data_IF_331557192323
#
_entry.id   IF_331557192323
#
_cell.length_a   1.000
_cell.length_b   1.000
_cell.length_c   1.000
_cell.angle_alpha   90.00
_cell.angle_beta   90.00
_cell.angle_gamma   90.00
#
_symmetry.space_group_name_H-M   'P 1'
#
loop_
_entity.id
_entity.type
_entity.pdbx_description
1 polymer ?
#
# COMPACT_ATOMS: atom_id res chain seq x y z
N UNK A 1 10.77 -11.55 -40.50
CA UNK A 1 10.20 -11.18 -39.51
C UNK A 1 10.51 -11.43 -38.31
N UNK A 2 10.11 -10.11 -36.95
CA UNK A 2 9.68 -8.78 -36.94
C UNK A 2 10.27 -8.04 -35.93
N UNK A 3 10.95 -7.24 -36.64
CA UNK A 3 11.11 -5.86 -35.11
C UNK A 3 10.52 -5.07 -35.28
N UNK A 4 9.39 -4.25 -35.11
CA UNK A 4 8.65 -3.06 -35.68
C UNK A 4 7.83 -2.77 -34.68
N UNK A 5 7.86 -3.41 -33.26
CA UNK A 5 6.97 -3.24 -31.98
C UNK A 5 7.71 -2.43 -31.36
N UNK A 6 8.83 -2.12 -31.28
CA UNK A 6 9.97 -1.12 -30.56
C UNK A 6 9.97 0.13 -30.85
N UNK A 7 9.64 0.59 -31.94
CA UNK A 7 9.85 1.94 -32.03
C UNK A 7 9.10 3.18 -32.24
N UNK A 8 7.78 2.41 -32.00
CA UNK A 8 6.17 2.79 -31.48
C UNK A 8 5.73 3.37 -29.96
N UNK A 9 6.36 3.22 -28.96
CA UNK A 9 6.84 2.96 -27.81
C UNK A 9 7.80 4.12 -27.37
N UNK A 10 8.29 4.93 -28.54
CA UNK A 10 9.57 5.85 -27.57
C UNK A 10 9.47 7.30 -28.32
N UNK A 11 8.23 7.41 -28.72
CA UNK A 11 8.00 9.01 -29.30
C UNK A 11 6.87 9.50 -29.29
N UNK A 12 6.10 9.14 -27.99
CA UNK A 12 4.85 10.14 -27.29
C UNK A 12 5.76 11.38 -27.14
N UNK A 13 5.44 12.74 -28.10
CA UNK A 13 5.78 13.59 -27.36
C UNK A 13 5.43 14.50 -26.12
N UNK A 14 6.07 14.49 -25.22
CA UNK A 14 6.17 15.37 -24.33
C UNK A 14 5.25 16.58 -24.26
N UNK A 15 3.93 16.54 -25.25
CA UNK A 15 3.02 17.78 -25.61
C UNK A 15 2.06 17.79 -24.63
N UNK A 16 2.22 18.36 -23.16
CA UNK A 16 1.14 19.21 -22.51
C UNK A 16 -0.25 19.80 -23.31
N UNK A 17 0.47 20.04 -24.35
CA UNK A 17 -0.65 21.17 -24.95
C UNK A 17 -1.35 20.13 -26.24
N UNK A 18 -1.13 18.94 -26.78
CA UNK A 18 -2.06 18.28 -27.32
C UNK A 18 -3.50 17.68 -26.44
N UNK A 19 -3.16 17.88 -24.80
CA UNK A 19 -3.80 16.78 -23.82
C UNK A 19 -4.87 18.13 -23.93
N UNK A 20 -4.21 18.81 -23.27
CA UNK A 20 -5.58 19.48 -22.81
C UNK A 20 -6.82 20.07 -24.30
N UNK A 21 -6.43 19.74 -25.14
CA UNK A 21 -7.18 20.40 -26.53
C UNK A 21 -7.73 18.90 -26.89
N UNK A 22 -7.45 18.11 -26.62
CA UNK A 22 -8.14 16.59 -27.15
C UNK A 22 -9.31 16.34 -26.13
N UNK A 23 -9.51 16.27 -25.16
CA UNK A 23 -10.24 15.80 -24.51
C UNK A 23 -11.55 17.00 -23.99
N UNK A 24 -10.62 18.27 -24.45
CA UNK A 24 -11.58 19.43 -24.64
C UNK A 24 -12.50 19.85 -25.77
N UNK A 25 -11.76 19.11 -26.97
CA UNK A 25 -12.78 19.04 -28.14
C UNK A 25 -13.68 17.82 -28.45
N UNK A 26 -13.32 16.88 -27.46
CA UNK A 26 -14.40 15.75 -27.88
C UNK A 26 -15.40 16.13 -26.85
N UNK A 27 -15.08 16.75 -26.11
CA UNK A 27 -15.91 17.75 -25.08
C UNK A 27 -17.17 18.41 -25.69
N UNK A 28 -16.28 19.50 -26.65
CA UNK A 28 -16.83 20.48 -27.54
C UNK A 28 -17.54 19.56 -28.62
N UNK A 29 -17.47 18.58 -29.09
CA UNK A 29 -18.12 17.73 -29.62
C UNK A 29 -19.31 17.48 -29.77
N UNK A 30 -19.15 16.53 -28.49
CA UNK A 30 -20.43 16.28 -28.16
C UNK A 30 -21.86 17.21 -26.97
N UNK A 31 -21.03 18.07 -26.69
CA UNK A 31 -21.65 19.28 -26.31
C UNK A 31 -22.37 19.71 -27.67
N UNK A 32 -21.56 20.15 -28.96
CA UNK A 32 -22.37 20.50 -29.63
C UNK A 32 -23.09 19.50 -30.28
N UNK A 33 -23.27 18.98 -30.25
CA UNK A 33 -24.48 17.43 -30.94
C UNK A 33 -25.38 17.50 -29.72
N UNK A 34 -25.16 17.78 -28.35
CA UNK A 34 -26.46 17.23 -27.54
C UNK A 34 -27.22 19.30 -27.97
N UNK A 35 -26.30 20.27 -28.06
CA UNK A 35 -27.09 21.47 -28.06
C UNK A 35 -28.00 21.79 -29.59
N UNK A 36 -27.29 20.96 -30.64
CA UNK A 36 -27.78 20.98 -32.24
C UNK A 36 -29.47 19.91 -31.69
N UNK A 37 -29.30 18.89 -31.28
CA UNK A 37 -30.32 18.52 -30.97
C UNK A 37 -31.37 18.74 -29.82
N UNK A 38 -31.29 19.44 -28.90
CA UNK A 38 -31.91 20.60 -28.28
C UNK A 38 -32.05 21.76 -29.10
N UNK A 39 -31.76 22.35 -30.07
CA UNK A 39 -32.25 23.29 -30.88
C UNK A 39 -33.34 23.23 -31.89
N UNK A 40 -32.70 21.60 -32.51
CA UNK A 40 -34.30 21.01 -33.37
C UNK A 40 -33.90 19.91 -33.89
N UNK A 41 -34.95 19.77 -32.58
CA UNK A 41 -35.16 18.59 -32.24
C UNK A 41 -36.37 18.03 -33.30
N UNK A 42 -36.92 18.29 -34.48
CA UNK A 42 -36.87 17.62 -35.57
C UNK A 42 -36.21 17.50 -37.01
N UNK A 43 -35.07 17.56 -36.72
CA UNK A 43 -34.27 17.19 -38.08
C UNK A 43 -33.09 16.44 -37.67
N UNK A 44 -32.84 15.74 -36.52
CA UNK A 44 -31.73 15.02 -36.69
C UNK A 44 -32.11 13.95 -35.22
N UNK A 45 -31.68 12.55 -35.94
CA UNK A 45 -32.41 11.36 -35.35
C UNK A 45 -30.90 11.09 -34.86
N UNK A 46 -30.61 11.90 -34.05
CA UNK A 46 -29.90 11.29 -32.25
C UNK A 46 -29.50 10.14 -31.88
N UNK A 47 -28.79 8.82 -32.61
CA UNK A 47 -28.79 7.56 -32.02
C UNK A 47 -27.45 7.51 -30.92
N UNK A 48 -28.77 7.96 -29.88
CA UNK A 48 -27.86 7.99 -28.86
C UNK A 48 -26.96 7.11 -28.27
N UNK A 49 -27.16 5.77 -29.03
CA UNK A 49 -26.57 4.37 -28.86
C UNK A 49 -25.21 5.11 -29.62
N UNK A 50 -24.80 5.45 -30.59
CA UNK A 50 -23.67 5.65 -31.49
C UNK A 50 -23.19 6.86 -30.68
N UNK A 51 -23.71 8.11 -30.16
CA UNK A 51 -23.28 9.19 -29.16
C UNK A 51 -22.46 8.36 -28.36
N UNK A 52 -22.87 8.00 -27.25
CA UNK A 52 -22.05 6.92 -26.24
C UNK A 52 -20.77 6.18 -26.83
N UNK A 53 -21.43 5.50 -27.83
CA UNK A 53 -20.02 4.78 -28.41
C UNK A 53 -19.05 5.29 -29.06
N UNK A 54 -18.92 6.46 -29.57
CA UNK A 54 -18.10 7.32 -29.87
C UNK A 54 -17.72 8.42 -28.10
N UNK A 55 -18.78 8.35 -27.50
CA UNK A 55 -17.81 8.83 -25.95
C UNK A 55 -17.02 7.87 -25.80
N UNK A 56 -17.56 6.67 -25.76
CA UNK A 56 -16.16 5.09 -24.93
C UNK A 56 -14.94 5.49 -25.73
N UNK A 57 -15.05 5.26 -27.00
CA UNK A 57 -13.85 5.34 -28.06
C UNK A 57 -13.30 6.51 -27.82
N UNK A 58 -13.75 7.46 -27.82
CA UNK A 58 -12.80 8.69 -26.94
C UNK A 58 -12.24 8.54 -25.88
N UNK A 59 -12.82 8.16 -24.93
CA UNK A 59 -11.92 7.21 -23.82
C UNK A 59 -10.54 6.55 -24.26
N UNK A 60 -11.24 5.71 -24.78
CA UNK A 60 -9.77 4.31 -25.30
C UNK A 60 -8.45 5.07 -24.98
N UNK A 61 -7.94 6.02 -25.63
CA UNK A 61 -6.88 6.74 -26.17
C UNK A 61 -6.62 6.98 -24.44
N UNK A 62 -6.90 7.70 -23.46
CA UNK A 62 -7.04 8.14 -22.13
C UNK A 62 -7.19 6.87 -21.13
N UNK A 63 -7.41 5.97 -21.46
CA UNK A 63 -7.31 4.62 -20.62
C UNK A 63 -5.94 4.68 -19.95
N UNK A 64 -4.79 4.67 -21.02
CA UNK A 64 -3.28 4.07 -19.60
C UNK A 64 -3.09 5.30 -18.76
N UNK A 65 -3.63 6.84 -19.62
CA UNK A 65 -3.26 8.28 -18.49
C UNK A 65 -3.85 7.61 -16.88
N UNK A 66 -5.60 7.20 -17.06
CA UNK A 66 -6.48 7.55 -15.96
C UNK A 66 -5.83 6.08 -14.86
N UNK A 67 -5.49 5.24 -16.19
CA UNK A 67 -4.09 4.07 -14.91
C UNK A 67 -2.91 4.62 -14.29
N UNK A 68 -2.62 5.14 -14.98
CA UNK A 68 -1.82 6.28 -14.64
C UNK A 68 -1.65 7.00 -12.98
N UNK A 69 -2.81 8.08 -13.19
CA UNK A 69 -3.49 8.63 -12.36
C UNK A 69 -3.51 8.30 -11.45
N UNK A 70 -4.26 6.90 -11.46
CA UNK A 70 -4.54 6.11 -10.17
C UNK A 70 -3.56 5.60 -9.58
N UNK A 71 -2.85 5.44 -10.36
CA UNK A 71 -1.86 4.48 -9.26
C UNK A 71 -0.49 5.55 -8.70
N UNK A 72 -0.57 6.80 -9.25
CA UNK A 72 0.16 7.55 -8.47
C UNK A 72 -0.57 8.34 -7.32
N UNK A 73 -2.15 8.50 -7.38
CA UNK A 73 -2.97 8.80 -5.97
C UNK A 73 -2.58 7.77 -4.98
N UNK A 74 -2.79 6.61 -5.29
CA UNK A 74 -2.89 5.29 -4.43
C UNK A 74 -1.19 5.38 -3.68
N UNK A 75 -0.42 5.56 -4.36
CA UNK A 75 0.78 5.56 -3.80
C UNK A 75 1.04 7.01 -2.76
N UNK A 76 0.59 8.37 -3.32
CA UNK A 76 0.95 8.94 -2.22
C UNK A 76 -0.03 9.06 -1.06
N UNK A 77 -1.35 8.01 -1.03
CA UNK A 77 -2.42 7.60 -0.09
C UNK A 77 -1.29 6.64 0.91
N UNK A 78 -1.05 5.73 -0.24
CA UNK A 78 -0.07 4.72 0.93
C UNK A 78 0.63 5.45 1.69
N UNK A 79 2.04 6.18 0.91
CA UNK A 79 2.83 6.66 1.65
C UNK A 79 2.39 7.31 2.84
N UNK A 80 1.43 8.24 2.87
CA UNK A 80 0.72 8.63 3.95
C UNK A 80 0.42 7.96 5.19
N UNK A 81 -0.14 6.49 4.78
CA UNK A 81 -0.94 5.69 5.55
C UNK A 81 0.79 5.09 6.33
N UNK A 82 1.64 4.44 5.54
CA UNK A 82 2.86 3.75 6.33
C UNK A 82 3.42 5.24 7.51
N UNK A 83 3.82 6.19 7.15
CA UNK A 83 4.38 7.33 7.74
C UNK A 83 3.15 7.26 9.11
N UNK A 84 2.09 7.49 8.92
CA UNK A 84 0.79 8.08 9.89
C UNK A 84 0.96 6.82 10.58
N UNK A 85 1.23 5.18 10.33
CA UNK A 85 1.21 3.35 11.11
C UNK A 85 2.39 4.15 11.99
N UNK A 86 3.33 3.96 11.26
CA UNK A 86 5.06 4.28 11.96
C UNK A 86 5.09 5.61 13.12
N UNK A 87 4.41 6.51 12.56
CA UNK A 87 4.09 7.36 14.15
C UNK A 87 3.35 6.77 15.48
N UNK A 88 2.07 6.23 14.72
CA UNK A 88 1.31 5.87 15.99
C UNK A 88 2.46 4.27 16.13
N UNK A 89 3.13 3.75 16.02
CA UNK A 89 3.54 2.37 16.14
C UNK A 89 4.44 2.95 17.39
N UNK A 90 5.42 4.12 16.94
CA UNK A 90 6.25 4.66 17.86
C UNK A 90 6.13 5.52 19.13
N UNK A 91 4.48 5.95 19.17
CA UNK A 91 3.79 6.46 20.12
C UNK A 91 3.60 5.28 20.87
N UNK A 92 3.19 4.26 20.69
CA UNK A 92 2.36 3.04 21.31
C UNK A 92 3.05 2.21 21.89
N UNK A 93 4.56 2.15 21.45
CA UNK A 93 5.32 1.17 22.30
C UNK A 93 6.33 2.47 23.05
N UNK A 94 6.54 2.73 23.61
CA UNK A 94 7.60 3.51 24.89
C UNK A 94 8.92 2.44 24.47
N UNK A 95 9.35 3.62 23.88
CA UNK A 95 10.69 2.85 23.31
C UNK A 95 12.07 3.94 23.75
N UNK A 96 13.36 3.87 24.41
CA UNK A 96 14.15 4.76 24.48
C UNK A 96 14.35 5.61 23.99
N UNK A 97 14.55 6.60 23.90
CA UNK A 97 14.83 7.85 22.95
C UNK A 97 16.50 7.15 22.04
N UNK A 98 17.36 7.28 23.13
CA UNK A 98 18.78 6.75 22.58
C UNK A 98 18.96 5.47 22.34
N UNK A 99 17.99 4.65 22.12
CA UNK A 99 18.04 3.20 21.76
C UNK A 99 18.08 2.79 20.58
N UNK A 100 19.22 2.40 19.93
CA UNK A 100 19.26 2.16 18.58
C UNK A 100 18.09 0.53 18.72
N UNK A 101 17.22 0.72 17.23
CA UNK A 101 16.30 -0.26 17.03
C UNK A 101 16.91 -1.69 16.68
N UNK A 102 18.38 -1.72 15.82
CA UNK A 102 19.03 -2.37 15.78
C UNK A 102 19.32 -3.87 17.45
N UNK A 103 19.49 -2.58 18.42
CA UNK A 103 19.74 -3.61 20.10
C UNK A 103 18.80 -4.42 20.54
N UNK A 104 17.33 -4.48 19.97
CA UNK A 104 16.57 -5.10 19.90
C UNK A 104 15.83 -6.17 19.45
N UNK A 105 16.94 -6.26 18.02
CA UNK A 105 16.78 -7.42 17.41
C UNK A 105 18.20 -8.01 17.97
N UNK A 106 17.71 -9.42 17.84
CA UNK A 106 18.56 -10.14 18.47
C UNK A 106 19.45 -10.67 17.09
N UNK A 107 20.66 -11.15 17.29
CA UNK A 107 21.83 -11.10 16.50
C UNK A 107 21.65 -12.20 15.12
N UNK A 108 20.72 -13.33 15.46
CA UNK A 108 19.96 -13.94 14.05
C UNK A 108 19.13 -12.82 13.52
N UNK A 109 18.26 -12.22 14.06
CA UNK A 109 17.32 -11.13 13.68
C UNK A 109 17.75 -10.28 12.97
N UNK A 110 19.00 -9.57 13.44
CA UNK A 110 19.85 -8.08 12.63
C UNK A 110 20.46 -8.99 11.13
N UNK A 111 20.79 -10.39 11.51
CA UNK A 111 21.63 -10.88 10.61
C UNK A 111 21.11 -11.29 9.48
N UNK A 112 19.73 -11.56 9.90
CA UNK A 112 18.29 -11.95 8.97
C UNK A 112 18.13 -10.49 8.59
N UNK A 113 17.73 -9.53 9.39
CA UNK A 113 17.70 -7.89 8.91
C UNK A 113 18.88 -7.91 7.78
N UNK A 114 20.08 -7.80 7.88
CA UNK A 114 20.90 -7.71 6.88
C UNK A 114 20.83 -8.35 5.81
N UNK A 115 21.45 -9.57 6.30
CA UNK A 115 20.27 -10.68 5.05
C UNK A 115 19.03 -10.24 4.05
N UNK A 116 18.43 -10.00 4.58
CA UNK A 116 16.97 -9.23 3.59
C UNK A 116 17.06 -8.10 3.26
N UNK A 117 18.17 -6.87 3.52
CA UNK A 117 18.70 -5.73 3.09
C UNK A 117 18.85 -6.28 2.14
N UNK A 118 19.38 -7.00 1.53
CA UNK A 118 20.27 -7.65 0.41
C UNK A 118 19.67 -8.28 -0.87
N UNK A 119 17.34 -8.86 -0.16
CA UNK A 119 17.14 -9.46 -0.69
C UNK A 119 16.11 -8.19 -1.16
N UNK A 120 15.38 -8.21 -2.10
CA UNK A 120 13.96 -7.49 -3.11
C UNK A 120 13.38 -7.38 -1.52
N UNK A 121 13.08 -5.72 -1.15
CA UNK A 121 12.02 -5.11 0.07
C UNK A 121 10.68 -6.09 -0.24
N UNK A 122 9.86 -6.26 -1.00
CA UNK A 122 8.99 -7.27 -1.04
C UNK A 122 9.23 -8.79 -0.46
N UNK A 123 10.16 -9.53 -1.11
CA UNK A 123 10.09 -11.14 -0.65
C UNK A 123 10.65 -10.70 1.17
N UNK A 124 11.20 -9.77 1.36
CA UNK A 124 11.36 -9.82 3.05
C UNK A 124 9.79 -9.52 3.84
N UNK A 125 9.21 -9.28 3.19
CA UNK A 125 7.56 -8.88 4.00
C UNK A 125 7.40 -9.97 4.51
N UNK A 126 6.76 -11.04 3.72
CA UNK A 126 6.20 -12.78 4.50
C UNK A 126 6.82 -13.17 5.48
N UNK A 127 8.27 -12.39 5.48
CA UNK A 127 9.35 -12.76 6.48
C UNK A 127 9.07 -12.15 7.83
N UNK A 128 9.01 -10.83 7.57
CA UNK A 128 9.00 -9.66 8.62
C UNK A 128 7.58 -9.90 9.26
N UNK A 129 6.29 -10.16 8.46
CA UNK A 129 5.29 -10.64 9.02
C UNK A 129 5.36 -11.45 10.05
N UNK A 130 6.36 -12.91 9.48
CA UNK A 130 6.03 -14.15 10.46
C UNK A 130 6.63 -13.79 12.24
N UNK A 131 8.10 -12.98 11.85
CA UNK A 131 8.35 -12.75 12.77
C UNK A 131 8.02 -11.88 13.82
N UNK A 132 6.75 -10.78 12.85
CA UNK A 132 6.01 -9.77 14.19
C UNK A 132 4.81 -11.10 14.67
N UNK A 133 4.28 -12.29 14.26
CA UNK A 133 3.31 -13.13 14.48
C UNK A 133 3.90 -13.77 15.32
N UNK A 134 5.56 -14.38 15.89
CA UNK A 134 6.06 -15.13 16.63
C UNK A 134 6.12 -14.37 17.80
N UNK A 135 6.49 -12.82 18.16
CA UNK A 135 6.47 -12.03 19.28
C UNK A 135 5.35 -11.59 19.34
N UNK A 136 4.28 -11.87 18.72
CA UNK A 136 3.05 -11.46 19.30
C UNK A 136 2.45 -12.54 19.76
N UNK A 137 2.33 -13.94 19.46
CA UNK A 137 2.45 -14.91 20.17
C UNK A 137 2.99 -14.89 21.69
N UNK A 138 3.84 -14.77 21.60
CA UNK A 138 5.02 -14.81 22.31
C UNK A 138 4.16 -13.88 23.49
N UNK A 139 4.11 -13.00 23.35
CA UNK A 139 3.19 -11.51 24.46
C UNK A 139 2.07 -11.98 24.87
N UNK A 140 1.30 -13.00 24.30
CA UNK A 140 -0.04 -13.31 24.43
C UNK A 140 0.19 -14.97 25.12
N UNK A 141 1.34 -14.98 25.19
CA UNK A 141 1.74 -16.50 26.13
C UNK A 141 0.97 -17.80 25.42
N UNK A 142 0.69 -19.00 26.51
CA UNK A 142 0.48 -19.96 25.70
C UNK A 142 -1.18 -19.99 26.17
N UNK A 143 -2.02 -19.24 25.19
CA UNK A 143 -3.39 -18.46 25.14
C UNK A 143 -4.02 -19.74 24.24
N UNK A 144 -3.20 -19.62 23.17
CA UNK A 144 -2.96 -20.72 22.00
C UNK A 144 -1.61 -21.76 22.17
N UNK A 145 -2.22 -23.37 22.39
CA UNK A 145 -1.52 -24.22 22.29
C UNK A 145 -1.63 -24.51 20.80
N UNK A 146 -1.95 -24.32 19.80
CA UNK A 146 -2.30 -24.51 18.70
C UNK A 146 -1.66 -23.97 17.42
N UNK A 147 -0.76 -24.63 16.50
CA UNK A 147 -0.03 -23.79 15.63
C UNK A 147 -0.53 -22.80 14.12
N UNK A 148 -2.07 -22.85 14.27
CA UNK A 148 -2.79 -22.38 13.36
C UNK A 148 -3.66 -21.03 13.53
N UNK A 149 -3.08 -20.38 14.94
CA UNK A 149 -3.45 -18.85 14.81
C UNK A 149 -3.37 -18.13 14.21
N UNK A 150 -4.07 -17.49 13.67
CA UNK A 150 -4.34 -16.26 12.92
C UNK A 150 -3.79 -14.78 13.22
N UNK A 151 -3.56 -14.24 12.60
CA UNK A 151 -3.27 -12.80 13.14
C UNK A 151 -4.01 -11.57 14.02
N UNK A 152 -5.34 -12.29 13.40
CA UNK A 152 -6.25 -11.56 13.95
C UNK A 152 -6.86 -12.42 15.06
N UNK A 153 -6.61 -12.93 15.50
CA UNK A 153 -6.71 -14.09 16.54
C UNK A 153 -5.89 -13.69 18.07
N UNK A 154 -4.41 -13.39 17.50
CA UNK A 154 -3.60 -13.04 18.35
C UNK A 154 -4.04 -11.67 18.80
N UNK A 155 -4.15 -10.78 17.97
CA UNK A 155 -5.23 -9.54 18.33
C UNK A 155 -6.35 -9.07 19.11
N UNK A 156 -7.33 -10.20 19.04
CA UNK A 156 -8.05 -10.82 20.13
C UNK A 156 -7.91 -10.78 21.23
N UNK A 157 -6.67 -11.33 21.10
CA UNK A 157 -5.90 -11.88 22.64
C UNK A 157 -5.43 -10.79 23.12
N UNK A 158 -4.32 -9.87 22.36
CA UNK A 158 -3.86 -9.00 23.04
C UNK A 158 -5.07 -8.08 23.49
N UNK A 159 -5.58 -7.98 23.03
CA UNK A 159 -7.21 -6.96 23.76
C UNK A 159 -7.45 -7.41 24.88
N UNK A 160 -7.15 -8.81 25.66
CA UNK A 160 -7.29 -8.90 26.52
C UNK A 160 -6.01 -8.88 27.24
N UNK A 161 -4.99 -8.81 26.93
CA UNK A 161 -3.84 -8.33 27.41
C UNK A 161 -4.03 -6.99 28.41
N UNK A 162 -3.91 -7.15 29.80
CA UNK A 162 -4.24 -5.62 30.85
C UNK A 162 -2.93 -4.69 30.31
N UNK A 163 -1.81 -5.08 29.97
CA UNK A 163 -0.40 -4.10 29.98
C UNK A 163 -0.61 -4.09 28.54
N UNK A 164 -1.29 -4.38 27.60
CA UNK A 164 -0.96 -3.91 25.61
C UNK A 164 -1.59 -2.83 25.45
N UNK A 165 -0.67 -1.73 25.05
CA UNK A 165 -1.29 -0.62 24.63
C UNK A 165 -2.26 -0.52 23.94
N UNK A 166 -3.31 -0.18 23.92
CA UNK A 166 -4.79 -0.18 22.80
C UNK A 166 -4.46 0.36 21.47
N UNK A 167 -3.69 1.55 21.49
CA UNK A 167 -3.18 2.18 20.24
C UNK A 167 -2.43 1.25 19.38
N UNK A 168 -1.48 0.16 20.24
CA UNK A 168 -0.62 -0.97 19.62
C UNK A 168 -1.34 -1.45 19.06
N UNK A 169 -2.57 -2.11 19.75
CA UNK A 169 -3.31 -3.14 19.05
C UNK A 169 -3.63 -2.39 17.09
N UNK A 170 -4.37 -1.03 17.59
CA UNK A 170 -4.73 -0.32 16.61
C UNK A 170 -3.54 -0.31 15.30
N UNK A 171 -2.03 0.11 16.05
CA UNK A 171 -1.09 0.29 14.94
C UNK A 171 -0.71 -1.12 14.00
N UNK A 172 -0.86 -2.49 15.26
CA UNK A 172 -0.66 -3.51 14.55
C UNK A 172 -1.41 -3.91 13.46
N UNK A 173 -3.16 -3.66 13.43
CA UNK A 173 -3.71 -3.81 12.61
C UNK A 173 -3.46 -3.13 11.27
N UNK A 174 -2.85 -1.85 11.30
CA UNK A 174 -2.67 -1.49 9.88
C UNK A 174 -0.91 -1.67 9.22
N UNK A 175 -0.31 -2.19 10.41
CA UNK A 175 0.66 -2.58 9.95
C UNK A 175 0.28 -4.11 9.06
N UNK A 176 -0.16 -4.82 9.46
CA UNK A 176 -0.74 -6.43 8.95
C UNK A 176 -1.01 -6.02 7.74
N UNK A 177 -2.19 -4.55 7.68
CA UNK A 177 -3.11 -4.29 6.64
C UNK A 177 -1.89 -3.42 5.37
N UNK A 178 -0.93 -3.22 5.62
CA UNK A 178 -0.04 -2.17 4.51
C UNK A 178 0.64 -3.45 4.16
N UNK A 179 1.40 -4.36 5.23
CA UNK A 179 2.09 -5.29 4.36
C UNK A 179 1.04 -6.18 3.55
N UNK A 180 -0.36 -6.74 3.91
CA UNK A 180 -0.72 -7.37 2.73
C UNK A 180 -1.28 -6.84 1.55
N UNK A 181 -1.77 -5.20 1.97
CA UNK A 181 -1.24 -4.41 0.55
C UNK A 181 -0.05 -4.55 -0.50
N UNK A 182 0.92 -4.43 0.37
CA UNK A 182 2.54 -4.15 -0.02
C UNK A 182 2.62 -5.63 -1.09
N UNK A 183 2.31 -7.17 -0.74
CA UNK A 183 2.32 -8.00 -0.83
C UNK A 183 1.41 -8.32 -2.33
N UNK A 184 -0.37 -7.96 -2.22
CA UNK A 184 -1.14 -8.32 -3.28
C UNK A 184 -1.02 -7.07 -4.23
N UNK A 185 -0.80 -5.67 -4.00
CA UNK A 185 -1.12 -4.90 -5.12
C UNK A 185 0.64 -4.23 -5.60
N UNK A 186 1.70 -5.24 -5.28
CA UNK A 186 2.96 -4.86 -6.03
C UNK A 186 3.45 -4.12 -7.34
N UNK A 187 2.37 -4.57 -8.14
CA UNK A 187 2.23 -4.00 -9.82
C UNK A 187 1.96 -2.77 -9.39
N UNK A 188 1.43 -2.09 -8.54
CA UNK A 188 0.72 -0.61 -8.52
C UNK A 188 1.70 0.25 -7.48
N UNK A 189 2.56 -0.36 -6.54
CA UNK A 189 3.27 0.07 -5.68
C UNK A 189 5.09 -0.08 -6.02
N UNK A 190 5.74 1.65 -5.90
CA UNK A 190 6.84 1.61 -6.28
C UNK A 190 8.04 0.39 -5.43
N UNK A 191 8.81 -0.01 -5.72
CA UNK A 191 9.72 -0.49 -4.76
C UNK A 191 10.31 0.43 -3.33
N UNK A 192 10.43 2.03 -3.71
CA UNK A 192 10.60 2.48 -2.54
C UNK A 192 8.84 2.86 -1.35
N UNK A 193 7.92 2.65 -1.90
CA UNK A 193 6.64 2.18 -1.26
C UNK A 193 6.86 0.59 -0.29
N UNK A 194 7.45 -0.23 -1.01
CA UNK A 194 7.07 -0.99 -0.80
C UNK A 194 8.48 -1.22 0.57
N UNK A 195 9.55 -0.18 -0.01
CA UNK A 195 11.21 -0.14 1.12
C UNK A 195 10.35 0.61 2.06
N UNK A 196 9.31 1.19 2.34
CA UNK A 196 9.13 1.81 3.64
C UNK A 196 8.01 0.91 4.46
N UNK A 197 7.12 0.18 3.87
CA UNK A 197 6.86 -1.18 4.70
C UNK A 197 7.46 -2.02 5.50
N UNK A 198 8.67 -2.41 4.51
CA UNK A 198 9.44 -3.68 5.16
C UNK A 198 10.19 -2.28 6.55
N UNK A 199 10.76 -1.12 6.18
CA UNK A 199 11.31 -0.48 7.20
C UNK A 199 9.94 0.02 8.33
N UNK A 200 8.42 -0.02 8.32
CA UNK A 200 7.67 0.29 9.12
C UNK A 200 7.57 -1.24 9.83
N UNK A 201 7.58 -2.45 8.83
CA UNK A 201 7.99 -4.05 9.82
C UNK A 201 8.90 -4.00 10.68
N UNK A 202 10.16 -3.81 10.57
CA UNK A 202 11.52 -3.92 11.18
C UNK A 202 11.00 -3.03 12.53
N UNK A 203 10.32 -1.32 12.03
CA UNK A 203 10.47 -0.75 13.36
C UNK A 203 9.47 -1.62 14.40
N UNK A 204 8.50 -2.17 13.57
CA UNK A 204 7.41 -2.75 14.53
C UNK A 204 8.08 -3.61 15.41
N UNK A 205 8.59 -4.79 14.74
CA UNK A 205 9.47 -6.07 15.30
C UNK A 205 10.07 -5.68 16.75
N UNK A 206 11.18 -4.43 16.28
CA UNK A 206 12.28 -4.28 17.39
C UNK A 206 11.56 -3.65 18.38
N UNK A 207 9.68 -2.72 18.32
CA UNK A 207 9.36 -2.13 19.62
C UNK A 207 8.75 -3.48 20.23
N UNK A 208 7.92 -4.03 19.68
CA UNK A 208 7.41 -5.61 20.20
C UNK A 208 8.35 -6.39 20.98
N UNK A 209 9.63 -6.57 20.79
CA UNK A 209 10.72 -6.98 21.20
C UNK A 209 11.31 -6.56 22.53
N UNK A 210 11.42 -5.14 22.52
CA UNK A 210 11.93 -4.11 23.74
C UNK A 210 10.16 -4.53 25.01
N UNK A 211 9.04 -4.10 24.05
CA UNK A 211 7.99 -4.54 25.21
C UNK A 211 7.73 -5.49 25.56
N UNK A 212 8.12 -6.63 24.99
CA UNK A 212 8.01 -8.13 25.47
C UNK A 212 8.90 -8.32 27.08
N UNK A 213 10.58 -7.51 26.25
CA UNK A 213 11.33 -7.60 27.28
C UNK A 213 11.21 -6.85 28.46
N UNK A 214 10.31 -5.67 28.51
CA UNK A 214 10.35 -4.61 29.47
C UNK A 214 9.21 -5.81 30.17
N UNK A 215 8.29 -6.36 30.02
CA UNK A 215 6.76 -6.83 31.14
C UNK A 215 7.52 -8.33 31.19
N UNK A 216 8.52 -8.77 30.60
CA UNK A 216 9.02 -10.45 30.59
C UNK A 216 10.17 -10.05 31.62
N UNK A 217 10.89 -9.43 31.81
CA UNK A 217 12.27 -9.08 32.62
C UNK A 217 12.08 -9.29 34.20
N UNK A 218 10.60 -8.07 34.19
CA UNK A 218 10.34 -7.98 35.79
C UNK A 218 10.07 -9.58 36.48
N UNK A 219 10.15 -10.57 36.02
CA UNK A 219 9.28 -11.97 36.78
C UNK A 219 10.46 -12.64 36.85
N UNK A 220 12.24 -12.45 37.27
CA UNK A 220 13.15 -12.92 37.47
C UNK A 220 13.62 -12.13 38.59
#
# INVERSE_FOLDING_TARGET
>A
MGRIGDWFLNKVPNDRRLREYSLSIVFFFVLVIVLLDLLIPERIDVHWQMVALIGILALVPFVPLIESINVKDMGITFRKRVKNTKYNVEKAFDFPEDADITDYLSESMFNQYVYQSRISPLDSLPVLRNEIERILRKIVGDYFTQDDVSFDDLIVALRKETLFPRDGIRALQEVNKLTKIAIQEQDELSEREISRVRELGITTLARLNYYYEQTHSNDN
#
